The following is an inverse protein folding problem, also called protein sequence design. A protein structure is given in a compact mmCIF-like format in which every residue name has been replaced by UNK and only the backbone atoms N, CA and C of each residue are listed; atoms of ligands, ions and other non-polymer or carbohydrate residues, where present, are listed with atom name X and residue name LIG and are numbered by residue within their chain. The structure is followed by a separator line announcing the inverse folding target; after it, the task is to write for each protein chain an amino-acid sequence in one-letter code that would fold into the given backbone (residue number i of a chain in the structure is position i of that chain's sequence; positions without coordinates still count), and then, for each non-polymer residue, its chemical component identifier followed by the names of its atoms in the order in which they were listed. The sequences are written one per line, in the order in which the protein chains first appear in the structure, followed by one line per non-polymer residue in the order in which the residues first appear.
data_IF_497174411007
#
_entry.id   IF_497174411007
#
_cell.length_a   1.000
_cell.length_b   1.000
_cell.length_c   1.000
_cell.angle_alpha   90.00
_cell.angle_beta   90.00
_cell.angle_gamma   90.00
#
_symmetry.space_group_name_H-M   'P 1'
#
loop_
_entity.id
_entity.type
_entity.pdbx_description
1 polymer ?
#
# COMPACT_ATOMS: atom_id res chain seq x y z
N UNK A 1 5.66 -1.84 13.49
CA UNK A 1 7.25 -0.73 13.19
C UNK A 1 7.35 0.21 14.18
N UNK A 2 8.25 -0.02 15.30
CA UNK A 2 8.63 0.74 16.71
C UNK A 2 9.28 1.65 16.24
N UNK A 3 9.34 2.79 15.70
CA UNK A 3 10.58 3.99 15.84
C UNK A 3 11.41 4.22 16.46
N UNK A 4 12.16 3.11 17.72
CA UNK A 4 12.59 3.29 18.77
C UNK A 4 14.41 3.97 18.94
N UNK A 5 14.08 5.44 18.46
CA UNK A 5 15.25 5.76 18.58
C UNK A 5 15.85 7.53 18.53
N UNK A 6 15.08 7.91 19.47
CA UNK A 6 15.57 9.44 20.20
C UNK A 6 15.21 9.58 21.44
N UNK A 7 16.68 9.62 22.08
CA UNK A 7 16.91 10.21 23.44
C UNK A 7 17.06 11.55 23.53
N UNK A 8 16.00 12.31 23.98
CA UNK A 8 16.53 14.02 24.00
C UNK A 8 16.25 14.37 25.45
N UNK A 9 17.43 15.79 25.90
CA UNK A 9 17.19 16.50 26.88
C UNK A 9 15.98 17.25 26.87
N UNK A 10 15.47 17.18 27.91
CA UNK A 10 14.13 18.63 27.88
C UNK A 10 14.84 19.86 27.67
N UNK A 11 14.10 20.63 26.65
CA UNK A 11 14.49 22.46 26.99
C UNK A 11 12.58 22.32 27.39
N UNK A 12 12.60 23.98 27.86
CA UNK A 12 11.55 24.71 28.76
C UNK A 12 10.37 24.54 27.46
N UNK A 13 9.07 24.19 27.54
CA UNK A 13 7.70 24.34 26.98
C UNK A 13 7.42 25.79 27.36
N UNK A 14 7.03 26.61 26.17
CA UNK A 14 6.53 28.27 26.04
C UNK A 14 4.92 27.50 26.02
N UNK A 15 4.58 27.91 26.23
CA UNK A 15 2.25 27.35 26.56
C UNK A 15 1.83 28.01 24.97
N UNK A 16 2.20 26.93 24.20
CA UNK A 16 1.58 27.16 22.92
C UNK A 16 0.33 26.27 23.08
N UNK A 17 -0.72 27.33 22.33
CA UNK A 17 -2.24 26.43 22.39
C UNK A 17 -1.89 25.32 21.02
N UNK A 18 -1.92 23.78 21.34
CA UNK A 18 -1.77 23.04 20.68
C UNK A 18 -2.94 22.35 19.58
N UNK A 19 -2.93 21.88 18.51
CA UNK A 19 -4.12 21.70 18.28
C UNK A 19 -5.06 20.29 19.19
N UNK A 20 -6.33 20.04 19.23
CA UNK A 20 -6.94 19.14 19.76
C UNK A 20 -7.12 17.63 18.96
N UNK A 21 -7.60 18.31 17.33
CA UNK A 21 -7.72 17.33 16.46
C UNK A 21 -6.86 17.01 15.28
N UNK A 22 -6.78 15.87 14.89
CA UNK A 22 -5.74 15.84 13.36
C UNK A 22 -5.80 16.48 12.39
N UNK A 23 -7.47 17.11 11.88
CA UNK A 23 -7.89 17.84 11.51
C UNK A 23 -6.89 19.90 11.12
N UNK A 24 -7.12 19.95 12.39
CA UNK A 24 -6.62 21.62 12.95
C UNK A 24 -5.21 21.17 12.50
N UNK A 25 -4.39 19.86 13.77
CA UNK A 25 -2.94 19.48 13.39
C UNK A 25 -2.50 19.91 12.27
N UNK A 26 -3.24 19.18 10.95
CA UNK A 26 -2.40 19.08 9.92
C UNK A 26 -2.71 20.89 9.17
N UNK A 27 -3.36 21.43 9.79
CA UNK A 27 -3.58 22.86 8.75
C UNK A 27 -2.73 23.13 9.60
N UNK A 28 -2.45 23.36 10.80
CA UNK A 28 -1.49 23.90 11.34
C UNK A 28 0.17 23.41 11.00
N UNK A 29 0.46 22.50 10.44
CA UNK A 29 1.22 21.73 9.54
C UNK A 29 1.65 22.33 8.73
N UNK A 30 0.15 22.45 7.92
CA UNK A 30 0.56 23.34 6.75
C UNK A 30 1.49 24.62 6.88
N UNK A 31 0.37 25.36 7.30
CA UNK A 31 0.73 26.60 7.59
C UNK A 31 1.82 26.92 7.87
N UNK A 32 2.60 26.11 9.18
CA UNK A 32 4.17 26.13 9.66
C UNK A 32 5.11 25.61 8.12
N UNK A 33 4.95 24.72 7.36
CA UNK A 33 5.37 24.31 6.33
C UNK A 33 5.34 25.44 5.20
N UNK A 34 4.37 26.14 4.88
CA UNK A 34 4.17 27.32 3.87
C UNK A 34 4.85 28.50 4.38
N UNK A 35 5.31 28.90 5.78
CA UNK A 35 5.22 30.18 6.41
C UNK A 35 7.09 30.21 6.48
N UNK A 36 7.10 31.26 5.39
CA UNK A 36 8.45 31.13 5.73
C UNK A 36 9.80 31.94 6.29
N UNK A 37 8.72 32.00 7.56
CA UNK A 37 9.51 32.34 8.87
C UNK A 37 9.03 31.38 10.68
N UNK A 38 8.55 30.50 9.75
CA UNK A 38 7.72 29.77 10.50
C UNK A 38 8.19 28.36 11.01
N UNK A 39 9.41 28.51 12.12
CA UNK A 39 9.62 26.72 12.37
C UNK A 39 8.41 25.98 13.16
N UNK A 40 9.15 24.61 12.74
CA UNK A 40 10.65 24.08 12.37
C UNK A 40 10.98 24.07 11.03
N UNK A 41 10.08 24.82 10.43
CA UNK A 41 10.92 24.54 8.88
C UNK A 41 11.67 25.67 8.39
N UNK A 42 11.08 26.86 8.96
CA UNK A 42 12.33 27.96 9.06
C UNK A 42 13.69 27.82 9.51
N UNK A 43 13.98 26.98 10.07
CA UNK A 43 15.05 26.59 10.97
C UNK A 43 16.16 25.45 10.21
N UNK A 44 15.69 25.32 8.53
CA UNK A 44 16.24 23.89 8.18
C UNK A 44 17.95 24.27 8.20
N UNK A 45 18.81 25.14 8.58
CA UNK A 45 19.78 25.71 8.28
C UNK A 45 20.50 25.18 9.58
N UNK A 46 21.73 24.39 9.71
CA UNK A 46 22.73 24.71 10.98
C UNK A 46 23.51 26.20 11.32
N UNK A 47 23.60 26.51 12.27
CA UNK A 47 24.44 28.06 12.58
C UNK A 47 25.64 28.01 11.58
N UNK A 48 25.59 29.14 10.77
CA UNK A 48 26.98 28.75 10.36
C UNK A 48 27.47 28.14 9.27
N UNK A 49 26.60 27.67 8.01
CA UNK A 49 26.39 26.55 7.37
C UNK A 49 26.02 27.55 6.06
N UNK A 50 26.23 27.93 5.01
CA UNK A 50 26.35 28.56 3.93
C UNK A 50 26.21 27.31 2.52
N UNK A 51 25.46 27.24 1.66
CA UNK A 51 25.55 26.56 0.49
C UNK A 51 25.96 27.27 -0.51
N UNK A 52 25.84 27.24 -1.91
CA UNK A 52 25.82 27.78 -3.18
C UNK A 52 25.05 27.67 -3.69
N UNK A 53 24.63 29.33 -4.31
CA UNK A 53 23.09 29.30 -4.75
C UNK A 53 22.74 27.80 -5.91
N UNK A 54 23.64 27.23 -6.39
CA UNK A 54 23.22 26.25 -6.97
C UNK A 54 22.69 24.90 -6.63
N UNK A 55 23.41 24.48 -5.27
CA UNK A 55 22.50 23.57 -3.74
C UNK A 55 22.06 23.87 -3.07
N UNK A 56 21.85 25.40 -2.37
CA UNK A 56 20.93 25.35 -1.53
C UNK A 56 19.47 25.24 -1.57
N UNK A 57 18.87 25.30 -2.64
CA UNK A 57 17.55 25.00 -3.25
C UNK A 57 17.41 23.01 -3.04
N UNK A 58 18.40 22.93 -3.64
CA UNK A 58 17.95 21.43 -2.85
C UNK A 58 18.30 20.99 -1.92
N UNK A 59 19.29 21.67 -1.17
CA UNK A 59 19.50 21.21 0.14
C UNK A 59 18.33 21.85 1.28
N UNK A 60 18.14 22.98 0.88
CA UNK A 60 16.74 23.77 1.72
C UNK A 60 15.23 23.13 1.69
N UNK A 61 15.27 21.93 0.27
CA UNK A 61 14.12 20.87 0.16
C UNK A 61 13.99 19.75 0.84
N UNK A 62 15.63 19.15 0.88
CA UNK A 62 15.36 18.25 1.59
C UNK A 62 15.42 18.26 2.97
N UNK A 63 15.95 19.40 3.56
CA UNK A 63 15.70 19.15 5.17
C UNK A 63 14.08 19.77 5.58
N UNK A 64 13.54 20.40 4.53
CA UNK A 64 12.04 20.47 4.61
C UNK A 64 11.22 19.16 4.30
N UNK A 65 11.57 18.90 3.18
CA UNK A 65 11.06 17.61 3.27
C UNK A 65 11.22 15.95 4.18
N UNK A 66 12.01 16.39 4.76
CA UNK A 66 13.22 15.60 6.03
C UNK A 66 12.08 15.82 6.93
N UNK A 67 12.09 16.91 7.56
CA UNK A 67 11.22 17.52 8.86
C UNK A 67 9.89 17.40 8.57
N UNK A 68 9.24 17.73 7.38
CA UNK A 68 7.68 17.18 7.21
C UNK A 68 7.42 15.46 7.14
N UNK A 69 8.27 14.87 7.02
CA UNK A 69 8.56 13.25 7.38
C UNK A 69 8.32 12.71 8.60
N UNK A 70 9.41 13.45 9.57
CA UNK A 70 9.69 13.28 10.96
C UNK A 70 8.19 13.65 11.42
N UNK A 71 7.24 14.52 10.96
CA UNK A 71 6.13 14.75 12.08
C UNK A 71 4.81 13.85 11.17
N UNK A 72 4.63 12.60 10.34
CA UNK A 72 4.32 11.72 9.70
C UNK A 72 4.15 10.49 10.79
N UNK A 73 5.92 10.47 10.61
CA UNK A 73 6.33 9.40 11.55
C UNK A 73 6.52 9.43 12.52
N UNK A 74 5.98 10.20 13.49
CA UNK A 74 6.20 10.49 14.70
C UNK A 74 4.24 10.25 15.01
N UNK A 75 4.07 10.45 13.75
CA UNK A 75 2.28 10.13 13.91
C UNK A 75 1.83 9.05 13.61
N UNK A 76 2.53 8.35 13.12
CA UNK A 76 2.57 6.84 12.64
C UNK A 76 2.57 5.89 13.76
N UNK A 77 4.00 6.60 14.60
CA UNK A 77 4.04 5.80 16.09
C UNK A 77 3.26 6.11 17.20
N UNK A 78 2.39 6.83 16.72
CA UNK A 78 1.20 7.01 18.15
C UNK A 78 0.08 6.70 17.81
N UNK A 79 -0.48 6.82 16.28
CA UNK A 79 -1.70 6.30 16.06
C UNK A 79 -1.91 5.23 14.81
N UNK A 80 -0.13 4.57 14.61
CA UNK A 80 -0.68 3.40 13.10
C UNK A 80 -0.64 4.09 11.90
N UNK A 81 0.34 3.34 11.11
CA UNK A 81 0.48 3.96 9.80
C UNK A 81 -0.96 4.27 8.95
N UNK A 82 -1.58 3.68 9.09
CA UNK A 82 -2.91 3.67 8.25
C UNK A 82 -3.61 5.38 8.34
N UNK A 83 -3.28 5.66 9.88
CA UNK A 83 -3.57 6.98 10.11
C UNK A 83 -3.13 8.11 10.16
N UNK A 84 -2.10 8.01 9.62
CA UNK A 84 -0.78 8.61 9.54
C UNK A 84 -0.58 8.94 7.53
N UNK A 85 -1.10 7.46 6.69
CA UNK A 85 -1.38 7.70 5.60
C UNK A 85 -2.41 8.67 5.55
N UNK A 86 -3.38 8.21 6.22
CA UNK A 86 -4.69 9.10 6.32
C UNK A 86 -4.20 10.74 6.06
N UNK A 87 -3.89 11.13 7.50
CA UNK A 87 -3.26 12.35 7.43
C UNK A 87 -2.37 12.97 6.56
N UNK A 88 -1.46 12.34 5.85
CA UNK A 88 -0.65 12.68 4.48
C UNK A 88 -1.54 12.84 3.62
N UNK A 89 -2.15 12.20 3.18
CA UNK A 89 -3.19 12.01 2.16
C UNK A 89 -4.10 13.41 2.01
N UNK A 90 -4.84 13.72 2.95
CA UNK A 90 -5.58 15.08 3.87
C UNK A 90 -4.68 16.66 3.97
N UNK A 91 -3.17 16.15 4.00
CA UNK A 91 -2.43 17.24 3.99
C UNK A 91 -2.00 17.54 2.80
N UNK A 92 -1.56 16.76 1.94
CA UNK A 92 -1.55 16.87 0.38
C UNK A 92 -2.83 17.76 -0.55
N UNK A 93 -3.90 16.97 -0.30
CA UNK A 93 -5.24 17.61 -0.52
C UNK A 93 -5.38 18.99 -0.18
N UNK A 94 -5.02 19.80 1.23
CA UNK A 94 -4.74 21.01 1.87
C UNK A 94 -3.86 21.73 1.34
N UNK A 95 -2.39 21.29 0.60
CA UNK A 95 -1.39 21.94 -0.21
C UNK A 95 -1.90 22.00 -1.47
N UNK A 96 -2.37 21.07 -2.34
CA UNK A 96 -2.87 21.49 -3.47
C UNK A 96 -3.96 22.66 -3.78
N UNK A 97 -4.88 22.25 -2.89
CA UNK A 97 -6.16 23.64 -2.41
C UNK A 97 -5.69 24.61 -2.54
N UNK A 98 -4.21 24.92 -1.36
CA UNK A 98 -3.51 26.45 -1.45
C UNK A 98 -2.59 26.56 -2.39
N UNK A 99 -2.21 26.00 -3.62
CA UNK A 99 -1.16 26.21 -4.27
C UNK A 99 -1.45 24.63 -5.22
N UNK A 100 -1.92 24.75 -6.52
CA UNK A 100 -2.44 23.85 -7.69
C UNK A 100 -1.25 23.00 -7.90
N UNK A 101 -1.15 21.77 -7.66
CA UNK A 101 0.21 20.79 -7.93
C UNK A 101 1.26 20.59 -6.74
N UNK A 102 1.15 21.51 -5.69
CA UNK A 102 2.27 21.69 -4.96
C UNK A 102 2.37 20.20 -4.15
N UNK A 103 0.67 19.56 -3.84
CA UNK A 103 0.47 18.37 -3.14
C UNK A 103 0.87 17.28 -3.86
N UNK A 104 1.07 16.98 -4.99
CA UNK A 104 1.74 15.43 -5.89
C UNK A 104 3.33 15.85 -5.63
N UNK A 105 3.80 17.05 -5.46
CA UNK A 105 5.28 17.49 -5.47
C UNK A 105 5.34 17.41 -3.95
N UNK A 106 4.59 17.55 -2.62
CA UNK A 106 5.32 17.39 -1.86
C UNK A 106 5.31 15.54 -1.32
N UNK A 107 3.95 15.31 -2.16
CA UNK A 107 4.11 13.55 -1.87
C UNK A 107 5.20 12.91 -2.26
N UNK A 108 5.48 13.11 -3.51
CA UNK A 108 6.81 12.73 -4.32
C UNK A 108 7.88 12.70 -3.50
N UNK A 109 8.42 13.80 -3.02
CA UNK A 109 9.26 14.53 -2.07
C UNK A 109 9.09 13.72 -0.64
N UNK A 110 8.08 13.33 0.01
CA UNK A 110 7.67 12.03 1.12
C UNK A 110 7.98 10.65 0.85
N UNK A 111 7.45 10.50 -0.27
CA UNK A 111 8.43 9.26 -0.44
C UNK A 111 9.62 8.75 -0.79
N UNK A 112 10.09 10.21 -1.55
CA UNK A 112 11.83 9.89 -1.61
C UNK A 112 12.74 9.85 -0.28
N UNK A 113 12.14 10.57 0.75
CA UNK A 113 12.40 10.69 2.37
C UNK A 113 12.17 9.32 2.83
N UNK A 114 11.09 8.44 2.79
CA UNK A 114 10.77 7.32 3.06
C UNK A 114 11.76 6.06 2.32
N UNK A 115 12.00 6.54 1.02
CA UNK A 115 12.48 5.20 0.35
C UNK A 115 14.28 5.77 0.97
N UNK A 116 14.85 6.91 1.08
CA UNK A 116 15.96 7.20 1.57
C UNK A 116 16.11 6.24 3.03
N UNK A 117 15.25 6.64 4.23
CA UNK A 117 15.31 6.05 5.28
C UNK A 117 15.21 4.62 5.30
N UNK A 118 14.60 3.75 4.70
CA UNK A 118 14.14 2.66 4.37
C UNK A 118 15.77 2.27 4.19
N UNK A 119 16.52 2.57 2.68
CA UNK A 119 17.95 2.28 1.95
C UNK A 119 18.60 2.25 3.33
N UNK A 120 18.70 3.02 3.97
CA UNK A 120 19.69 3.56 5.33
C UNK A 120 19.63 2.31 5.80
N UNK A 121 18.16 1.90 6.48
CA UNK A 121 18.23 0.85 7.79
C UNK A 121 18.51 -0.49 7.15
N UNK A 122 18.16 -0.51 5.73
CA UNK A 122 19.27 -2.33 5.14
C UNK A 122 20.67 -2.15 5.24
N UNK A 123 21.43 -0.79 5.30
CA UNK A 123 22.49 -0.98 5.38
C UNK A 123 23.24 -1.60 6.59
N UNK A 124 24.32 -2.67 6.35
CA UNK A 124 24.76 -3.13 8.11
C UNK A 124 25.17 -1.90 8.72
N UNK A 125 25.82 -2.45 9.94
CA UNK A 125 26.63 -1.88 10.78
C UNK A 125 27.85 -1.51 10.27
N UNK A 126 28.16 -3.23 9.61
CA UNK A 126 29.74 -3.11 9.62
C UNK A 126 29.75 -2.32 7.96
N UNK A 127 28.93 -2.21 7.01
CA UNK A 127 29.31 -1.00 5.79
C UNK A 127 28.82 0.32 6.38
N UNK A 128 28.42 0.50 7.45
CA UNK A 128 28.53 2.29 8.65
C UNK A 128 29.52 2.45 8.76
N UNK A 129 30.55 1.28 9.24
CA UNK A 129 31.56 1.64 10.06
C UNK A 129 33.14 1.38 9.01
N UNK A 130 33.70 3.11 9.20
CA UNK A 130 34.97 3.67 8.60
C UNK A 130 36.01 2.97 9.32
N UNK A 131 37.44 3.14 9.06
CA UNK A 131 38.44 3.22 9.50
C UNK A 131 39.25 4.87 8.99
N UNK A 132 39.02 5.73 10.27
CA UNK A 132 39.91 6.79 10.06
C UNK A 132 40.71 7.09 11.15
N UNK A 133 42.30 7.29 10.62
CA UNK A 133 43.69 7.09 11.32
C UNK A 133 43.74 5.94 12.94
N UNK A 134 43.11 4.81 12.55
CA UNK A 134 43.28 3.14 13.38
C UNK A 134 41.86 3.94 14.07
N UNK A 135 40.92 4.35 14.22
CA UNK A 135 40.03 4.32 15.15
C UNK A 135 38.72 3.94 13.96
N UNK A 136 37.81 3.10 14.87
CA UNK A 136 36.34 2.46 13.91
C UNK A 136 35.62 3.81 13.76
N UNK A 137 34.50 4.54 13.33
CA UNK A 137 34.23 5.57 13.12
C UNK A 137 32.57 4.86 12.22
N UNK A 138 31.37 4.99 13.07
CA UNK A 138 30.16 4.62 11.89
C UNK A 138 29.79 6.17 12.10
N UNK A 139 29.27 6.46 10.70
CA UNK A 139 28.84 7.52 10.11
C UNK A 139 27.14 7.40 10.62
N UNK A 140 26.89 8.77 11.14
CA UNK A 140 25.27 9.02 11.16
C UNK A 140 24.60 8.57 10.16
N UNK A 141 23.35 8.72 10.30
CA UNK A 141 21.78 8.00 9.42
C UNK A 141 21.99 9.24 8.64
N UNK A 142 22.41 10.74 9.09
CA UNK A 142 21.82 12.33 8.23
C UNK A 142 22.99 12.32 7.34
N UNK A 143 24.42 11.54 7.50
CA UNK A 143 25.37 11.72 6.83
C UNK A 143 25.17 10.59 5.23
N UNK A 144 23.73 9.58 5.42
CA UNK A 144 23.64 8.71 4.22
C UNK A 144 22.07 9.60 3.28
N UNK A 145 21.40 10.01 4.37
CA UNK A 145 20.26 10.87 4.02
C UNK A 145 20.74 11.74 3.35
N UNK A 146 21.64 12.68 3.43
CA UNK A 146 22.83 13.75 2.73
C UNK A 146 22.97 13.35 1.66
N UNK A 147 23.71 12.38 1.76
CA UNK A 147 24.43 11.90 0.18
C UNK A 147 23.06 11.49 -0.82
N UNK A 148 21.73 10.66 0.00
CA UNK A 148 21.31 10.48 -0.93
C UNK A 148 20.29 11.42 -1.44
N UNK A 149 19.98 12.50 -0.84
CA UNK A 149 19.35 13.78 -0.84
C UNK A 149 19.99 14.34 -2.00
N UNK A 150 21.33 14.60 -2.32
CA UNK A 150 22.21 15.33 -3.37
C UNK A 150 22.02 14.56 -4.35
N UNK A 151 22.42 12.67 -4.57
CA UNK A 151 22.38 12.10 -5.42
C UNK A 151 21.36 11.67 -5.94
N UNK A 152 19.93 11.82 -5.59
CA UNK A 152 18.10 11.17 -5.96
C UNK A 152 17.59 12.44 -6.27
N UNK A 153 17.44 13.57 -5.84
CA UNK A 153 17.06 14.67 -6.34
C UNK A 153 17.17 15.08 -7.25
N UNK A 154 15.90 15.13 -8.07
CA UNK A 154 16.14 16.02 -9.89
C UNK A 154 17.56 16.98 -10.63
N UNK A 155 16.68 17.98 -9.32
CA UNK A 155 17.18 19.61 -9.89
C UNK A 155 19.10 19.44 -8.73
N UNK A 156 19.16 18.42 -8.08
CA UNK A 156 19.99 18.38 -7.66
C UNK A 156 21.93 18.39 -8.62
N UNK A 157 22.17 19.31 -8.51
CA UNK A 157 23.85 19.44 -9.75
C UNK A 157 24.59 18.21 -9.46
N UNK A 158 24.34 17.05 -8.59
CA UNK A 158 25.21 15.63 -8.46
C UNK A 158 24.37 14.30 -8.51
N UNK A 159 23.04 14.88 -9.66
CA UNK A 159 21.91 13.67 -9.69
C UNK A 159 22.92 12.89 -11.17
N UNK A 160 22.88 11.82 -10.34
CA UNK A 160 23.18 10.47 -11.61
C UNK A 160 24.67 10.74 -11.95
N UNK A 161 25.43 10.89 -10.84
CA UNK A 161 26.78 11.07 -11.11
C UNK A 161 27.67 10.97 -10.25
N UNK A 162 27.83 9.58 -10.00
CA UNK A 162 28.55 8.76 -8.78
C UNK A 162 30.01 9.28 -8.50
N UNK A 163 30.66 9.82 -9.65
CA UNK A 163 31.96 10.15 -9.97
C UNK A 163 32.19 11.58 -9.67
N UNK A 164 31.31 12.62 -9.19
CA UNK A 164 31.22 13.65 -9.22
C UNK A 164 31.94 13.90 -7.35
N UNK A 165 32.69 14.73 -7.25
CA UNK A 165 32.91 14.91 -5.22
C UNK A 165 31.96 15.99 -5.17
N UNK A 166 31.05 15.36 -3.80
CA UNK A 166 30.55 16.40 -2.92
C UNK A 166 31.14 17.14 -2.20
N UNK A 167 32.36 17.86 -2.79
CA UNK A 167 32.87 18.97 -2.22
C UNK A 167 32.80 19.19 -0.42
N UNK A 168 32.11 18.34 -0.08
CA UNK A 168 31.92 18.76 1.93
C UNK A 168 30.52 18.93 1.67
N UNK A 169 29.01 18.91 0.97
CA UNK A 169 28.40 19.72 0.47
C UNK A 169 27.73 18.20 1.55
N UNK A 170 27.53 17.01 1.55
CA UNK A 170 27.68 16.13 2.40
C UNK A 170 27.19 16.16 3.63
N UNK A 171 28.45 16.74 4.13
CA UNK A 171 28.76 16.48 5.57
C UNK A 171 28.13 18.21 5.86
N UNK A 172 28.32 19.19 5.29
CA UNK A 172 27.58 20.37 5.65
C UNK A 172 25.72 20.20 5.96
N UNK A 173 25.00 19.33 5.01
CA UNK A 173 23.70 19.14 4.63
C UNK A 173 23.57 17.57 5.95
N UNK A 174 24.27 17.09 6.31
CA UNK A 174 24.02 16.42 7.29
C UNK A 174 24.00 16.66 8.62
N UNK A 175 25.31 18.20 8.89
CA UNK A 175 24.72 18.92 9.67
C UNK A 175 23.36 19.49 9.94
N UNK A 176 22.41 20.21 8.74
CA UNK A 176 21.71 20.74 9.02
C UNK A 176 20.38 19.87 8.66
N UNK A 177 20.46 18.29 8.49
CA UNK A 177 19.14 17.25 9.21
C UNK A 177 19.65 17.24 10.55
N UNK A 178 21.21 17.07 11.05
CA UNK A 178 20.38 16.61 12.57
C UNK A 178 20.18 18.29 12.96
N UNK A 179 20.27 19.15 12.95
CA UNK A 179 20.05 20.57 13.38
C UNK A 179 18.16 20.67 13.17
N UNK A 180 18.02 20.45 12.27
CA UNK A 180 16.38 19.99 11.78
C UNK A 180 15.72 19.15 12.29
N UNK A 181 16.24 17.64 12.95
CA UNK A 181 15.66 17.33 13.44
C UNK A 181 15.50 17.44 15.57
N UNK A 182 16.57 18.04 16.07
CA UNK A 182 16.64 18.66 16.77
C UNK A 182 15.00 19.77 17.13
N UNK A 183 15.47 20.98 15.95
CA UNK A 183 14.43 21.62 15.73
C UNK A 183 12.75 21.20 16.00
N UNK A 184 12.99 20.43 14.73
CA UNK A 184 11.37 19.56 14.24
C UNK A 184 10.49 18.86 15.51
N UNK A 185 11.56 17.90 16.26
CA UNK A 185 11.11 17.38 17.47
C UNK A 185 10.92 18.09 18.54
N UNK A 186 11.26 19.05 18.69
CA UNK A 186 10.88 19.90 20.04
C UNK A 186 9.37 20.94 19.78
N UNK A 187 9.30 20.79 18.16
CA UNK A 187 7.61 21.19 18.18
C UNK A 187 6.56 20.51 18.00
N UNK A 188 7.42 19.29 17.29
CA UNK A 188 6.25 17.95 16.89
C UNK A 188 6.13 17.02 17.92
N UNK A 189 6.36 16.84 18.73
CA UNK A 189 6.67 15.82 19.66
C UNK A 189 4.99 16.20 20.89
N UNK A 190 5.73 17.50 21.06
CA UNK A 190 4.06 18.12 22.27
C UNK A 190 2.83 18.13 21.15
N UNK A 191 3.13 18.83 20.09
CA UNK A 191 2.04 18.76 19.00
C UNK A 191 1.42 17.51 18.46
N UNK A 192 2.27 16.64 18.31
CA UNK A 192 1.29 15.19 18.31
C UNK A 192 0.72 14.19 19.37
N UNK A 193 1.48 14.75 20.97
CA UNK A 193 0.90 14.32 22.16
C UNK A 193 -0.61 14.69 22.24
N UNK A 194 -0.80 16.38 21.89
CA UNK A 194 -1.88 16.56 22.15
C UNK A 194 -2.92 16.30 21.39
N UNK A 195 -2.41 15.43 20.12
CA UNK A 195 -3.87 15.02 19.00
C UNK A 195 -4.07 13.72 19.14
N UNK A 196 -5.38 13.41 19.25
CA UNK A 196 -6.10 12.38 19.04
C UNK A 196 -6.23 12.06 17.53
N UNK A 197 -6.67 10.76 16.84
CA UNK A 197 -6.78 10.74 15.94
C UNK A 197 -7.98 10.06 15.70
N UNK A 198 -8.88 11.01 14.84
CA UNK A 198 -10.23 10.29 14.25
C UNK A 198 -10.84 10.83 12.57
N UNK A 199 -11.20 9.86 12.12
CA UNK A 199 -10.76 10.04 10.88
C UNK A 199 -11.91 10.89 10.68
N UNK A 200 -13.41 10.77 11.18
CA UNK A 200 -14.61 11.52 11.46
C UNK A 200 -13.98 13.11 11.12
N UNK A 201 -13.15 13.55 11.19
CA UNK A 201 -12.78 14.76 11.43
C UNK A 201 -12.15 15.59 9.85
N UNK A 202 -11.66 14.04 9.43
CA UNK A 202 -11.26 14.46 8.19
C UNK A 202 -12.13 14.70 6.81
N UNK A 203 -12.19 16.09 6.18
CA UNK A 203 -12.68 16.27 5.45
C UNK A 203 -12.79 15.66 3.77
N UNK A 204 -11.71 15.53 4.03
CA UNK A 204 -10.88 15.13 2.16
C UNK A 204 -10.02 13.57 2.31
N UNK A 205 -10.88 12.81 1.74
CA UNK A 205 -9.23 11.66 1.30
C UNK A 205 -8.92 11.21 -0.31
N UNK A 206 -8.13 10.26 -0.13
CA UNK A 206 -7.69 9.50 -1.69
C UNK A 206 -8.09 8.19 -1.11
N UNK A 207 -8.26 7.52 -2.28
CA UNK A 207 -8.16 6.09 -2.69
C UNK A 207 -6.85 5.56 -2.85
N UNK A 208 -7.00 4.52 -2.01
CA UNK A 208 -5.55 3.36 -2.08
C UNK A 208 -5.33 3.08 -3.69
N UNK A 209 -4.02 3.32 -4.35
CA UNK A 209 -3.87 2.62 -5.63
C UNK A 209 -4.02 1.03 -5.75
N UNK A 210 -3.96 0.81 -5.32
CA UNK A 210 -4.28 -0.70 -4.90
C UNK A 210 -4.94 -1.14 -3.20
N UNK A 211 -6.44 -0.90 -4.12
CA UNK A 211 -6.86 -1.14 -2.66
C UNK A 211 -7.61 -2.51 -1.96
N UNK A 212 -7.21 -2.55 -0.58
CA UNK A 212 -7.64 -3.80 -0.30
C UNK A 212 -9.33 -4.15 -0.77
N UNK A 213 -10.07 -5.62 -0.31
CA UNK A 213 -11.37 -5.69 -0.26
C UNK A 213 -12.27 -4.91 -0.51
N UNK A 214 -11.97 -4.86 0.93
CA UNK A 214 -13.39 -3.59 1.43
C UNK A 214 -13.29 -2.49 1.07
N UNK A 215 -11.57 -1.83 1.05
CA UNK A 215 -11.76 -0.43 0.19
C UNK A 215 -12.25 -0.55 -1.09
N UNK A 216 -12.36 -1.33 -1.91
CA UNK A 216 -12.44 -1.32 -3.43
C UNK A 216 -14.02 -1.51 -3.73
N UNK A 217 -14.55 -2.15 -2.73
CA UNK A 217 -16.50 -2.43 -2.47
C UNK A 217 -16.56 -0.91 -1.52
N UNK A 218 -15.94 -0.17 -1.50
CA UNK A 218 -16.52 1.09 -1.25
C UNK A 218 -15.98 1.93 -2.45
N UNK A 219 -15.17 1.71 -3.24
CA UNK A 219 -14.72 2.27 -4.32
C UNK A 219 -15.57 2.15 -5.54
N UNK A 220 -16.52 0.81 -5.25
CA UNK A 220 -17.79 0.99 -6.13
C UNK A 220 -18.85 1.27 -5.75
N UNK A 221 -19.24 1.64 -4.56
CA UNK A 221 -20.35 2.01 -3.78
C UNK A 221 -20.39 3.56 -4.84
N UNK A 222 -19.18 4.02 -4.10
CA UNK A 222 -19.30 5.81 -4.38
C UNK A 222 -19.66 6.56 -5.32
N UNK A 223 -20.33 7.11 -5.11
CA UNK A 223 -21.18 8.08 -5.92
C UNK A 223 -21.86 7.43 -7.05
N UNK A 224 -21.98 6.09 -7.05
CA UNK A 224 -22.29 5.30 -8.21
C UNK A 224 -24.17 5.06 -8.03
N UNK A 225 -24.82 5.27 -8.88
CA UNK A 225 -26.32 5.44 -8.79
C UNK A 225 -27.12 3.64 -9.29
N UNK A 226 -25.97 2.77 -9.08
CA UNK A 226 -26.32 1.05 -9.72
C UNK A 226 -26.89 0.55 -8.02
N UNK A 227 -26.22 1.97 -6.88
CA UNK A 227 -26.29 1.53 -5.35
C UNK A 227 -27.66 2.32 -4.95
N UNK A 228 -28.32 1.57 -4.37
CA UNK A 228 -29.15 2.94 -3.28
C UNK A 228 -28.61 3.99 -2.25
N UNK A 229 -29.22 5.49 -2.68
CA UNK A 229 -28.69 6.43 -2.12
C UNK A 229 -27.87 6.84 -1.18
N UNK A 230 -28.08 5.60 -0.44
CA UNK A 230 -27.88 5.82 1.30
C UNK A 230 -26.46 4.84 1.51
N UNK A 231 -26.43 3.86 0.29
CA UNK A 231 -25.08 3.47 0.26
C UNK A 231 -23.91 4.06 -0.91
N UNK A 232 -24.33 4.97 -1.48
CA UNK A 232 -23.37 5.84 -2.19
C UNK A 232 -22.32 6.58 -1.43
N UNK A 233 -23.29 6.74 -0.43
CA UNK A 233 -22.09 8.15 0.20
C UNK A 233 -20.74 7.00 1.16
N UNK A 234 -19.81 7.48 0.60
CA UNK A 234 -18.79 7.34 1.36
C UNK A 234 -17.95 8.19 2.39
N UNK A 235 -17.57 7.86 3.86
CA UNK A 235 -16.98 9.05 4.30
C UNK A 235 -15.52 8.76 4.47
N UNK A 236 -14.51 9.78 5.14
CA UNK A 236 -13.55 9.02 5.70
C UNK A 236 -13.39 8.13 6.37
N UNK A 237 -14.56 8.21 7.34
CA UNK A 237 -14.16 7.04 8.67
C UNK A 237 -14.35 5.62 7.94
N UNK A 238 -15.35 5.26 6.91
CA UNK A 238 -15.60 4.30 6.27
C UNK A 238 -14.26 3.51 5.59
N UNK A 239 -13.89 4.74 4.97
CA UNK A 239 -12.29 4.29 4.41
C UNK A 239 -11.28 3.62 5.47
N UNK A 240 -11.30 4.91 6.60
CA UNK A 240 -10.39 4.20 7.58
C UNK A 240 -10.60 2.35 7.91
N UNK A 241 -11.69 2.70 8.12
CA UNK A 241 -12.58 1.25 9.03
C UNK A 241 -12.02 0.10 8.00
N UNK A 242 -12.05 0.31 6.50
CA UNK A 242 -12.05 -0.47 5.39
C UNK A 242 -10.17 -1.34 5.18
N UNK A 243 -9.89 0.12 5.50
CA UNK A 243 -8.01 0.04 5.15
C UNK A 243 -7.56 -0.93 6.40
N UNK A 244 -8.45 -0.59 7.87
CA UNK A 244 -8.29 -1.47 9.00
C UNK A 244 -8.47 -2.73 8.76
N UNK A 245 -9.50 -3.07 8.28
CA UNK A 245 -9.93 -4.66 7.91
C UNK A 245 -9.14 -5.45 6.93
N UNK A 246 -8.34 -4.21 5.75
CA UNK A 246 -7.75 -5.16 4.59
C UNK A 246 -6.63 -5.24 5.30
N UNK A 247 -6.34 -4.20 6.09
CA UNK A 247 -4.34 -4.57 6.36
C UNK A 247 -4.65 -5.80 7.65
N UNK A 248 -5.46 -5.94 8.16
CA UNK A 248 -5.80 -7.40 9.16
C UNK A 248 -5.46 -8.34 8.40
N UNK A 249 -6.74 -8.63 7.46
CA UNK A 249 -6.92 -9.87 7.00
C UNK A 249 -5.53 -10.40 5.87
N UNK A 250 -4.54 -9.40 5.87
CA UNK A 250 -3.27 -9.69 4.95
C UNK A 250 -2.44 -9.77 6.32
N UNK A 251 -2.67 -9.36 7.42
CA UNK A 251 -1.44 -9.69 8.63
C UNK A 251 -1.91 -10.79 9.06
N UNK A 252 -3.04 -11.62 9.34
CA UNK A 252 -3.42 -12.88 9.68
C UNK A 252 -2.97 -13.76 8.99
N UNK A 253 -2.72 -13.80 7.26
CA UNK A 253 -2.97 -14.54 5.92
C UNK A 253 -1.32 -14.23 6.14
N UNK A 254 -0.22 -13.61 6.63
CA UNK A 254 1.09 -13.15 7.04
C UNK A 254 1.54 -14.45 8.20
N UNK A 255 0.96 -14.09 9.26
CA UNK A 255 0.84 -14.47 10.92
C UNK A 255 0.64 -16.55 10.14
N UNK A 256 -0.12 -16.54 9.60
CA UNK A 256 -0.37 -17.84 9.37
C UNK A 256 0.38 -19.10 8.23
N UNK A 257 0.95 -17.46 7.20
CA UNK A 257 1.91 -18.04 6.47
C UNK A 257 3.55 -18.68 7.21
N UNK A 258 3.67 -17.77 7.86
CA UNK A 258 4.44 -17.91 8.80
C UNK A 258 5.32 -19.01 9.58
N UNK A 259 4.07 -19.55 10.11
CA UNK A 259 3.66 -20.55 10.96
C UNK A 259 3.84 -21.86 9.97
N UNK A 260 3.12 -22.16 8.94
CA UNK A 260 2.89 -23.15 7.95
C UNK A 260 4.36 -23.20 7.31
N UNK A 261 5.17 -22.20 6.80
CA UNK A 261 6.87 -22.08 6.34
C UNK A 261 7.57 -23.07 7.66
N UNK A 262 7.69 -22.22 8.50
CA UNK A 262 7.91 -22.32 9.59
C UNK A 262 8.17 -24.17 9.88
N UNK A 263 6.59 -24.62 10.02
CA UNK A 263 6.59 -26.23 10.54
C UNK A 263 7.02 -26.96 9.37
N UNK A 264 6.74 -26.43 7.82
CA UNK A 264 7.51 -26.92 6.72
C UNK A 264 8.98 -27.19 6.77
N UNK A 265 9.79 -26.06 7.35
CA UNK A 265 11.43 -25.72 7.11
C UNK A 265 11.33 -26.97 8.73
N UNK A 266 10.69 -27.43 9.52
CA UNK A 266 11.46 -27.86 10.49
C UNK A 266 11.31 -29.43 10.23
N UNK A 267 10.98 -30.04 9.27
CA UNK A 267 10.68 -31.13 8.42
C UNK A 267 11.83 -31.32 7.74
N UNK A 268 12.87 -32.68 8.35
CA UNK A 268 13.98 -32.69 8.27
C UNK A 268 13.79 -33.78 7.00
N UNK A 269 13.40 -34.96 7.16
CA UNK A 269 12.91 -36.10 6.42
C UNK A 269 11.29 -36.15 6.56
N UNK A 270 10.84 -36.18 4.90
CA UNK A 270 9.31 -37.06 4.83
C UNK A 270 8.81 -37.77 5.84
N UNK A 271 7.63 -37.67 5.86
CA UNK A 271 7.45 -38.83 7.01
C UNK A 271 6.87 -40.40 6.13
N UNK A 272 6.80 -41.24 6.70
CA UNK A 272 6.78 -42.20 5.34
C UNK A 272 5.11 -42.44 4.81
N UNK A 273 4.23 -41.68 5.68
CA UNK A 273 2.57 -41.44 4.45
C UNK A 273 3.13 -40.06 3.49
N UNK A 274 4.70 -39.51 2.87
CA UNK A 274 4.68 -38.10 2.23
C UNK A 274 3.50 -37.79 1.39
N UNK A 275 2.99 -38.59 1.01
CA UNK A 275 1.94 -38.10 -0.08
C UNK A 275 1.26 -37.40 0.44
N UNK A 276 -0.25 -38.19 1.38
CA UNK A 276 -0.72 -36.95 1.95
C UNK A 276 -0.56 -36.02 2.46
N UNK A 277 0.73 -36.23 3.07
CA UNK A 277 1.28 -34.95 4.25
C UNK A 277 1.43 -33.54 3.22
N UNK A 278 2.62 -33.63 1.64
CA UNK A 278 2.73 -32.92 1.02
C UNK A 278 1.44 -32.36 0.42
N UNK A 279 0.59 -33.27 0.20
CA UNK A 279 -0.77 -32.69 -0.56
C UNK A 279 -1.23 -31.69 0.79
N UNK A 280 -1.38 -32.23 1.90
CA UNK A 280 -1.89 -31.10 2.99
C UNK A 280 -1.50 -29.84 3.33
N UNK A 281 0.08 -29.71 2.60
CA UNK A 281 0.88 -28.91 2.91
C UNK A 281 0.42 -27.83 1.10
N UNK A 282 0.64 -28.66 0.42
CA UNK A 282 -0.02 -28.15 -0.74
C UNK A 282 -1.44 -27.24 -1.62
N UNK A 283 -2.31 -28.32 -0.55
CA UNK A 283 -3.98 -27.51 -0.70
C UNK A 283 -4.22 -26.53 0.47
N UNK A 284 -2.83 -26.15 1.91
CA UNK A 284 -3.33 -25.26 2.51
C UNK A 284 -2.19 -24.05 1.66
N UNK A 285 -1.01 -23.86 1.18
CA UNK A 285 -0.66 -22.95 0.93
C UNK A 285 -1.44 -22.39 -1.12
N UNK A 286 -2.25 -23.21 -1.35
CA UNK A 286 -3.09 -22.76 -2.46
C UNK A 286 -3.97 -21.93 -1.90
N UNK A 287 -5.02 -22.50 -1.07
CA UNK A 287 -6.26 -21.72 0.17
C UNK A 287 -5.51 -20.00 0.26
N UNK A 288 -4.08 -20.30 1.40
CA UNK A 288 -3.54 -19.22 1.59
C UNK A 288 -3.71 -18.26 0.37
N UNK A 289 -2.51 -18.72 -0.60
CA UNK A 289 -2.93 -17.75 -1.81
C UNK A 289 -4.03 -17.19 -2.05
N UNK A 290 -5.66 -18.30 -2.63
CA UNK A 290 -6.32 -17.82 -2.97
C UNK A 290 -7.15 -16.24 -1.92
N UNK A 291 -7.03 -16.93 -0.36
CA UNK A 291 -7.27 -15.60 0.38
C UNK A 291 -6.45 -14.32 0.31
N UNK A 292 -5.09 -14.26 -0.14
CA UNK A 292 -4.49 -13.28 -0.25
C UNK A 292 -5.18 -12.87 -1.37
N UNK A 293 -5.19 -13.30 -2.67
CA UNK A 293 -5.87 -12.89 -3.62
C UNK A 293 -7.33 -12.23 -3.19
N UNK A 294 -7.97 -12.67 -2.67
CA UNK A 294 -9.30 -12.21 -2.20
C UNK A 294 -9.26 -11.20 -1.54
N UNK A 295 -8.43 -11.13 -0.55
CA UNK A 295 -7.90 -9.87 0.35
C UNK A 295 -7.47 -8.15 -0.23
N UNK A 296 -6.94 -8.62 -1.38
CA UNK A 296 -6.58 -7.62 -2.93
C UNK A 296 -4.83 -6.89 -1.90
N UNK A 297 -5.36 -5.53 -2.06
CA UNK A 297 -4.34 -4.69 -1.97
C UNK A 297 -3.04 -4.62 -2.04
N UNK A 298 -2.11 -4.00 -1.38
CA UNK A 298 -0.41 -3.92 -1.77
C UNK A 298 0.02 -5.60 -1.23
N UNK A 299 0.17 -6.57 -1.78
CA UNK A 299 0.57 -8.06 -0.88
C UNK A 299 1.69 -8.79 -1.98
N UNK A 300 2.31 -8.05 -2.97
CA UNK A 300 3.10 -8.84 -4.16
C UNK A 300 4.17 -9.57 -3.08
N UNK A 301 4.81 -9.40 -2.42
CA UNK A 301 5.71 -9.42 -1.67
C UNK A 301 5.78 -10.93 -0.53
N UNK A 302 4.42 -10.93 -0.13
CA UNK A 302 3.51 -12.22 0.59
C UNK A 302 3.19 -12.95 -1.18
N UNK A 303 2.69 -12.76 -1.71
CA UNK A 303 2.37 -13.69 -2.98
C UNK A 303 3.39 -14.51 -3.84
N UNK A 304 4.90 -13.60 -3.67
CA UNK A 304 6.16 -14.21 -4.20
C UNK A 304 6.79 -15.56 -2.75
N UNK A 305 6.22 -14.75 -1.56
CA UNK A 305 7.18 -15.60 -0.85
C UNK A 305 5.60 -16.67 -0.36
N UNK A 306 4.61 -16.94 -0.65
CA UNK A 306 3.62 -18.10 -0.96
C UNK A 306 3.90 -18.72 -2.13
N UNK A 307 4.36 -18.52 -2.90
CA UNK A 307 5.14 -18.93 -4.47
C UNK A 307 6.26 -19.78 -4.50
N UNK A 308 7.05 -19.28 -3.65
CA UNK A 308 8.25 -19.98 -3.44
C UNK A 308 8.17 -21.17 -2.33
N UNK A 309 7.21 -20.91 -1.53
CA UNK A 309 7.14 -22.33 -0.33
C UNK A 309 6.10 -23.36 -0.93
N UNK A 310 5.22 -22.99 -1.93
CA UNK A 310 4.23 -23.68 -2.90
C UNK A 310 5.71 -24.67 -3.37
N UNK A 311 6.78 -24.11 -4.18
CA UNK A 311 7.54 -24.68 -5.48
C UNK A 311 8.73 -25.29 -3.99
N UNK A 312 8.75 -25.44 -3.20
CA UNK A 312 9.57 -26.36 -2.52
C UNK A 312 9.07 -27.54 -1.76
N UNK A 313 7.83 -27.25 -2.19
CA UNK A 313 6.74 -28.36 -1.75
C UNK A 313 6.43 -29.60 -2.68
N UNK A 314 6.17 -28.23 -3.72
CA UNK A 314 6.19 -29.28 -5.10
C UNK A 314 7.66 -30.54 -5.78
N UNK A 315 8.82 -29.27 -5.18
CA UNK A 315 10.30 -29.76 -5.83
C UNK A 315 10.46 -31.53 -4.74
N UNK A 316 9.82 -31.27 -3.43
CA UNK A 316 9.95 -32.37 -2.47
C UNK A 316 9.25 -33.56 -3.30
N UNK A 317 7.88 -33.22 -3.61
CA UNK A 317 7.25 -34.22 -4.09
C UNK A 317 7.97 -34.70 -5.75
N UNK A 318 8.37 -33.74 -6.23
CA UNK A 318 8.64 -34.01 -7.38
C UNK A 318 9.78 -35.54 -7.34
N UNK A 319 10.85 -34.86 -6.11
CA UNK A 319 11.71 -35.65 -6.18
C UNK A 319 11.58 -37.12 -5.38
N UNK A 320 10.07 -37.28 -4.91
CA UNK A 320 9.59 -38.38 -4.22
C UNK A 320 9.45 -39.52 -5.69
N UNK A 321 8.74 -38.65 -6.52
CA UNK A 321 8.33 -39.37 -7.77
C UNK A 321 9.09 -39.69 -9.12
N UNK A 322 10.24 -38.96 -9.04
CA UNK A 322 11.24 -38.90 -10.01
C UNK A 322 11.15 -39.88 -10.85
N UNK A 323 11.16 -41.47 -10.62
CA UNK A 323 11.10 -42.74 -11.28
C UNK A 323 10.38 -42.85 -11.53
N UNK A 324 9.09 -42.42 -11.78
CA UNK A 324 7.99 -42.88 -12.53
C UNK A 324 7.30 -41.32 -13.11
N UNK A 325 7.81 -41.78 -14.33
CA UNK A 325 7.14 -40.82 -15.52
C UNK A 325 5.77 -40.61 -15.71
N UNK A 326 4.86 -41.48 -15.67
CA UNK A 326 4.01 -41.47 -15.29
C UNK A 326 2.65 -40.74 -14.21
N UNK A 327 3.46 -41.05 -12.81
CA UNK A 327 3.21 -39.89 -12.06
C UNK A 327 3.50 -38.40 -12.50
N UNK A 328 4.69 -38.65 -12.48
CA UNK A 328 5.10 -37.03 -12.55
C UNK A 328 4.56 -36.26 -13.76
N UNK A 329 4.30 -36.96 -15.09
CA UNK A 329 3.37 -36.20 -15.98
C UNK A 329 1.99 -35.75 -15.37
N UNK A 330 1.41 -36.85 -14.57
CA UNK A 330 0.23 -36.39 -14.14
C UNK A 330 0.30 -35.37 -12.90
N UNK A 331 1.19 -35.12 -12.24
CA UNK A 331 0.89 -33.87 -11.33
C UNK A 331 1.28 -32.92 -11.75
N UNK A 332 2.27 -33.00 -13.17
CA UNK A 332 2.58 -31.50 -14.11
C UNK A 332 0.97 -30.84 -14.50
N UNK A 333 0.23 -31.72 -15.00
CA UNK A 333 -1.14 -31.62 -15.61
C UNK A 333 -2.05 -31.13 -14.60
N UNK A 334 -1.74 -31.78 -13.69
CA UNK A 334 -2.78 -31.26 -12.48
C UNK A 334 -2.11 -29.79 -11.99
N UNK A 335 -0.92 -29.40 -11.95
CA UNK A 335 -0.43 -28.27 -11.27
C UNK A 335 -0.83 -27.25 -12.82
N UNK A 336 -0.69 -27.31 -13.89
CA UNK A 336 -1.20 -26.79 -14.62
C UNK A 336 -2.78 -26.22 -14.83
N UNK A 337 -3.31 -27.56 -14.81
CA UNK A 337 -5.23 -27.23 -14.69
C UNK A 337 -5.43 -26.46 -13.57
N UNK A 338 -4.81 -26.53 -12.38
CA UNK A 338 -5.01 -25.82 -10.79
C UNK A 338 -4.37 -24.22 -11.17
N UNK A 339 -3.50 -24.17 -12.00
CA UNK A 339 -3.06 -22.69 -12.09
C UNK A 339 -3.87 -21.98 -12.88
N UNK A 340 -4.22 -22.80 -13.98
CA UNK A 340 -5.55 -22.02 -15.28
C UNK A 340 -6.26 -21.69 -14.52
N UNK A 341 -7.30 -22.77 -13.68
CA UNK A 341 -8.45 -22.43 -12.80
C UNK A 341 -8.21 -21.06 -11.78
N UNK A 342 -7.17 -21.72 -11.27
CA UNK A 342 -6.93 -19.85 -10.65
C UNK A 342 -6.76 -18.68 -10.97
N UNK A 343 -6.06 -18.59 -12.00
CA UNK A 343 -6.27 -17.07 -12.79
C UNK A 343 -7.71 -16.81 -13.27
N UNK A 344 -8.11 -17.70 -13.88
CA UNK A 344 -9.44 -17.48 -14.35
C UNK A 344 -10.89 -17.30 -13.37
N UNK A 345 -10.70 -17.85 -12.19
CA UNK A 345 -11.55 -17.56 -10.94
C UNK A 345 -10.75 -16.10 -10.04
N UNK A 346 -10.06 -15.89 -9.74
CA UNK A 346 -8.99 -14.76 -9.06
C UNK A 346 -7.99 -14.27 -9.73
N UNK A 347 -8.44 -13.75 -11.12
CA UNK A 347 -7.45 -12.95 -11.74
C UNK A 347 -8.52 -11.46 -12.44
N UNK A 348 -9.94 -11.74 -11.43
CA UNK A 348 -10.36 -9.93 -10.87
C UNK A 348 -10.76 -10.23 -9.37
N UNK A 349 -10.90 -8.81 -8.69
CA UNK A 349 -11.23 -8.62 -7.68
C UNK A 349 -12.47 -9.02 -7.69
N UNK A 350 -13.44 -8.58 -8.51
CA UNK A 350 -14.76 -9.04 -8.38
C UNK A 350 -15.34 -10.65 -7.70
N UNK A 351 -14.73 -11.15 -8.31
CA UNK A 351 -14.78 -13.08 -8.87
C UNK A 351 -14.17 -13.26 -7.81
N UNK A 352 -13.12 -12.87 -7.36
CA UNK A 352 -12.00 -13.35 -5.81
C UNK A 352 -12.94 -13.02 -4.24
N UNK A 353 -14.00 -11.85 -4.59
CA UNK A 353 -14.55 -11.88 -3.46
C UNK A 353 -15.27 -12.02 -3.44
N UNK A 354 -16.27 -12.24 -4.22
CA UNK A 354 -17.93 -13.57 -4.81
C UNK A 354 -16.96 -14.74 -4.16
N UNK A 355 -16.12 -15.29 -4.17
CA UNK A 355 -15.81 -16.54 -3.93
C UNK A 355 -15.49 -16.53 -2.50
N UNK A 356 -15.04 -15.60 -1.54
CA UNK A 356 -14.64 -15.44 -0.36
C UNK A 356 -15.45 -16.37 0.62
N UNK A 357 -15.31 -16.93 1.21
CA UNK A 357 -16.26 -17.39 2.47
C UNK A 357 -17.01 -16.36 3.08
N UNK A 358 -18.00 -16.08 3.29
CA UNK A 358 -18.86 -15.30 3.39
C UNK A 358 -19.22 -13.82 2.41
N UNK A 359 -19.08 -14.16 1.82
CA UNK A 359 -18.78 -13.17 0.17
C UNK A 359 -18.73 -11.99 0.81
N UNK A 360 -17.63 -10.74 0.53
CA UNK A 360 -17.44 -9.40 0.99
C UNK A 360 -18.30 -8.16 0.46
N UNK A 361 -19.03 -8.97 -0.69
CA UNK A 361 -20.11 -8.41 -1.40
C UNK A 361 -21.48 -8.93 -0.87
N UNK A 362 -22.00 -8.12 -0.23
CA UNK A 362 -23.73 -8.46 0.06
C UNK A 362 -24.60 -8.92 -1.15
N UNK A 363 -24.98 -9.86 -0.97
CA UNK A 363 -25.94 -10.23 -2.22
C UNK A 363 -26.92 -9.57 -3.26
N UNK A 364 -27.54 -8.28 -2.22
CA UNK A 364 -27.93 -7.09 -2.92
C UNK A 364 -27.29 -6.27 -3.85
N UNK A 365 -25.75 -6.49 -3.86
CA UNK A 365 -25.01 -5.40 -3.96
C UNK A 365 -23.77 -6.18 -5.20
N UNK A 366 -24.05 -7.64 -5.77
CA UNK A 366 -23.49 -8.60 -6.56
C UNK A 366 -23.75 -7.61 -7.99
N UNK A 367 -24.58 -7.43 -8.00
CA UNK A 367 -24.74 -7.14 -9.40
C UNK A 367 -24.58 -5.65 -9.82
N UNK A 368 -24.95 -4.72 -8.74
CA UNK A 368 -23.96 -3.20 -9.04
C UNK A 368 -22.69 -3.23 -9.23
N UNK A 369 -21.99 -4.11 -8.12
CA UNK A 369 -20.48 -4.41 -7.68
C UNK A 369 -20.06 -5.01 -9.18
N UNK A 370 -20.86 -5.78 -9.54
CA UNK A 370 -20.36 -6.67 -10.91
C UNK A 370 -20.45 -5.60 -12.41
N UNK A 371 -21.23 -4.45 -12.10
CA UNK A 371 -21.30 -3.06 -13.20
C UNK A 371 -20.75 -2.11 -13.45
N UNK A 372 -20.02 -2.01 -11.82
CA UNK A 372 -19.09 -1.11 -11.83
C UNK A 372 -18.11 -1.25 -11.90
N UNK A 373 -17.52 -2.29 -12.55
CA UNK A 373 -16.32 -2.66 -13.20
C UNK A 373 -16.03 -2.37 -14.02
N UNK A 374 -14.86 -2.18 -15.06
CA UNK A 374 -14.56 -1.86 -16.14
C UNK A 374 -15.14 -2.98 -17.46
N UNK A 375 -15.13 -2.51 -18.75
CA UNK A 375 -15.60 -3.56 -19.45
C UNK A 375 -14.56 -4.78 -19.46
N UNK A 376 -13.17 -4.69 -19.55
CA UNK A 376 -12.20 -5.76 -19.83
C UNK A 376 -12.22 -6.47 -18.20
N UNK A 377 -12.42 -5.51 -16.93
CA UNK A 377 -12.55 -6.54 -15.80
C UNK A 377 -14.06 -7.60 -15.99
N UNK A 378 -15.02 -6.61 -16.61
CA UNK A 378 -16.47 -7.68 -16.24
C UNK A 378 -15.95 -9.08 -17.42
N UNK A 379 -15.84 -8.48 -18.66
CA UNK A 379 -14.92 -9.96 -19.24
C UNK A 379 -14.50 -11.01 -18.83
N UNK A 380 -13.13 -10.70 -17.76
CA UNK A 380 -12.77 -11.73 -17.24
C UNK A 380 -14.06 -12.23 -16.75
N UNK A 381 -14.56 -11.49 -15.35
CA UNK A 381 -15.44 -12.67 -14.70
C UNK A 381 -16.31 -13.35 -15.25
N UNK A 382 -16.68 -12.63 -16.75
CA UNK A 382 -18.08 -13.06 -17.03
C UNK A 382 -17.41 -14.81 -17.80
N UNK A 383 -16.10 -14.58 -17.99
CA UNK A 383 -15.33 -15.67 -18.91
C UNK A 383 -14.98 -16.92 -17.49
N UNK A 384 -14.83 -16.50 -16.45
CA UNK A 384 -14.71 -17.16 -15.21
C UNK A 384 -15.37 -17.93 -14.67
N UNK A 385 -17.22 -16.91 -14.80
CA UNK A 385 -17.95 -17.91 -14.05
C UNK A 385 -18.46 -18.94 -15.45
N UNK A 386 -18.13 -18.78 -16.84
CA UNK A 386 -18.83 -19.54 -17.69
C UNK A 386 -17.70 -20.69 -17.77
N UNK A 387 -16.55 -20.40 -17.27
CA UNK A 387 -15.96 -21.88 -17.60
C UNK A 387 -16.18 -22.78 -16.00
N UNK A 388 -17.03 -22.19 -15.38
CA UNK A 388 -16.82 -23.22 -13.88
C UNK A 388 -18.52 -23.45 -13.98
N UNK A 389 -18.84 -24.73 -13.85
CA UNK A 389 -20.20 -24.95 -13.84
C UNK A 389 -21.07 -24.51 -12.85
N UNK A 390 -20.50 -24.88 -11.72
CA UNK A 390 -21.13 -24.41 -10.36
C UNK A 390 -21.99 -23.10 -10.69
N UNK A 391 -21.04 -21.88 -11.14
CA UNK A 391 -21.33 -20.57 -10.91
C UNK A 391 -22.25 -20.61 -12.47
N UNK A 392 -22.89 -21.08 -13.09
CA UNK A 392 -23.55 -21.06 -13.67
C UNK A 392 -25.15 -20.07 -13.91
N UNK A 393 -25.44 -20.57 -12.70
CA UNK A 393 -26.77 -20.14 -11.97
C UNK A 393 -26.18 -18.71 -11.28
N UNK A 394 -25.57 -18.47 -11.34
CA UNK A 394 -24.83 -16.82 -10.51
C UNK A 394 -24.90 -16.07 -12.33
N UNK A 395 -24.53 -16.51 -12.94
CA UNK A 395 -24.14 -15.57 -14.12
C UNK A 395 -25.56 -15.54 -14.70
N UNK A 396 -26.31 -16.59 -15.09
CA UNK A 396 -27.59 -16.39 -15.52
C UNK A 396 -28.54 -15.35 -14.51
N UNK A 397 -28.38 -15.53 -13.18
CA UNK A 397 -29.11 -14.73 -12.45
C UNK A 397 -28.25 -12.64 -12.33
N UNK A 398 -27.01 -12.58 -12.46
CA UNK A 398 -26.27 -11.49 -12.86
C UNK A 398 -26.67 -10.84 -14.46
N UNK A 399 -26.93 -11.68 -15.08
CA UNK A 399 -27.27 -11.45 -16.82
C UNK A 399 -29.15 -10.70 -16.48
N UNK A 400 -29.82 -11.97 -15.96
CA UNK A 400 -31.38 -11.23 -15.55
C UNK A 400 -31.25 -9.97 -15.01
N UNK A 401 -30.74 -9.66 -13.89
CA UNK A 401 -30.68 -8.42 -12.83
C UNK A 401 -30.09 -7.00 -13.15
N UNK A 402 -28.87 -7.85 -14.02
CA UNK A 402 -28.28 -6.77 -15.07
C UNK A 402 -29.34 -6.01 -15.62
N UNK A 403 -29.84 -6.34 -16.70
CA UNK A 403 -30.42 -6.19 -17.20
C UNK A 403 -31.91 -4.64 -17.32
N UNK A 404 -32.54 -5.46 -15.83
CA UNK A 404 -33.38 -4.68 -14.93
C UNK A 404 -32.81 -3.50 -14.48
N UNK A 405 -32.22 -3.58 -13.45
CA UNK A 405 -31.22 -2.34 -13.08
C UNK A 405 -30.78 -1.44 -13.58
N UNK A 406 -30.51 -1.72 -15.10
CA UNK A 406 -29.96 -1.21 -16.14
C UNK A 406 -31.04 -0.17 -16.76
N UNK A 407 -32.32 -1.05 -16.92
CA UNK A 407 -33.61 -0.52 -17.30
C UNK A 407 -34.13 0.87 -16.20
N UNK A 408 -34.45 0.17 -15.29
CA UNK A 408 -34.80 1.18 -13.48
C UNK A 408 -33.68 2.37 -14.14
N UNK A 409 -32.92 2.14 -13.82
CA UNK A 409 -31.62 3.90 -14.21
C UNK A 409 -31.81 4.58 -15.00
N UNK A 410 -32.11 3.68 -16.38
CA UNK A 410 -32.27 4.71 -17.50
C UNK A 410 -33.80 5.62 -17.69
N UNK A 411 -34.14 4.89 -17.21
CA UNK A 411 -35.90 5.21 -16.72
C UNK A 411 -36.23 6.50 -15.60
N UNK A 412 -34.81 6.89 -14.70
CA UNK A 412 -34.80 7.56 -13.98
C UNK A 412 -33.47 8.37 -14.34
N UNK A 413 -33.63 8.59 -15.48
CA UNK A 413 -32.38 9.71 -16.40
C UNK A 413 -30.92 9.10 -15.71
N UNK A 414 -30.61 8.26 -15.56
CA UNK A 414 -29.30 8.28 -15.14
C UNK A 414 -28.53 7.98 -16.34
N UNK A 415 -27.76 8.25 -16.61
CA UNK A 415 -26.64 7.57 -18.05
C UNK A 415 -25.40 7.25 -17.01
N UNK A 416 -25.01 6.27 -17.13
CA UNK A 416 -24.18 5.47 -16.84
C UNK A 416 -22.34 4.72 -17.84
N UNK A 417 -21.51 4.82 -18.40
CA UNK A 417 -20.47 4.67 -19.01
C UNK A 417 -20.89 3.65 -19.31
N UNK A 418 -20.58 3.33 -20.94
CA UNK A 418 -20.40 1.70 -21.27
C UNK A 418 -21.37 0.87 -21.10
N UNK A 419 -22.44 1.29 -20.73
CA UNK A 419 -23.11 0.07 -19.63
C UNK A 419 -24.02 -0.68 -21.21
N UNK A 420 -24.23 -0.02 -22.17
CA UNK A 420 -24.60 -1.35 -23.46
C UNK A 420 -23.37 -2.05 -23.92
N UNK A 421 -22.03 -1.67 -23.34
CA UNK A 421 -21.10 -2.78 -23.59
C UNK A 421 -20.88 -4.05 -22.68
N UNK A 422 -21.02 -3.76 -21.29
CA UNK A 422 -21.38 -4.49 -20.20
C UNK A 422 -22.44 -5.54 -20.07
N UNK A 423 -23.55 -4.64 -21.15
CA UNK A 423 -24.88 -6.09 -21.24
C UNK A 423 -24.55 -6.84 -22.17
N UNK A 424 -23.98 -6.29 -23.62
CA UNK A 424 -23.51 -6.99 -24.66
C UNK A 424 -22.27 -8.09 -23.99
N UNK A 425 -21.73 -7.81 -23.02
CA UNK A 425 -20.49 -8.77 -22.43
C UNK A 425 -21.09 -10.01 -21.59
N UNK A 426 -22.16 -9.26 -20.72
CA UNK A 426 -22.91 -10.53 -19.77
C UNK A 426 -23.57 -10.99 -20.93
N UNK A 427 -24.31 -10.63 -21.97
CA UNK A 427 -25.36 -11.67 -22.97
C UNK A 427 -24.75 -12.70 -23.43
N UNK A 428 -23.44 -12.15 -23.32
CA UNK A 428 -22.25 -13.23 -24.42
C UNK A 428 -22.57 -13.08 -26.24
N UNK A 429 -21.56 -13.73 -26.70
CA UNK A 429 -22.33 -13.62 -28.01
C UNK A 429 -23.05 -14.48 -28.59
N UNK A 430 -23.72 -13.79 -29.42
CA UNK A 430 -25.20 -13.93 -29.24
C UNK A 430 -25.18 -16.03 -29.97
N UNK A 431 -25.78 -16.56 -29.19
CA UNK A 431 -25.82 -17.82 -29.58
C UNK A 431 -26.51 -17.96 -31.18
N UNK A 432 -25.82 -18.55 -31.95
CA UNK A 432 -26.09 -19.03 -33.43
C UNK A 432 -27.10 -20.33 -32.91
N UNK A 433 -28.31 -19.99 -33.29
CA UNK A 433 -29.31 -20.98 -33.06
C UNK A 433 -28.68 -21.84 -34.20
N UNK A 434 -28.78 -23.21 -33.63
CA UNK A 434 -28.63 -24.23 -34.97
C UNK A 434 -29.98 -24.39 -35.61
N UNK A 435 -29.62 -24.08 -36.93
CA UNK A 435 -30.42 -24.17 -38.02
C UNK A 435 -31.43 -25.91 -38.29
#
# INVERSE_FOLDING_TARGET
MDWRFWKTVKRLEEARDWPTDTHESIRQLLSMYQGATTPPFASWAAPGIAFTPDIEPTARNGVKGYQLALWFWLFAEKHGTIAARMARETFCLLADAAQPSSGHTIDSLLDLENRLAHSVEAISAEQRTFRQEGLSVELPMEFFLATGTLRLTPDSPYTGNASVPLNGNDYKLADCFRHATEEALAVFRPMIQAVDFDAKLLPNWKWSDRPGAVERHLQRRHSNPLFPLHRQLVTAHDVHEARLADNQALQDIRNEFNEVRQTFSQTQELPLNWQPFLEGYRDYVDRLDERRLVAGGQNSPLGEAIAALRADILAAWRSEIQKNRHSLATLEQDEARKAERRVLLYGCDWTAQLLSHGSLIPPEEVVPALLSESPPELEKAVTGLQAEPRLHETLAHCKAAAHRLVSDLRAAGHNFPDMSDKLRILDGPAEQVPV
#
